data_IF_509403363473
#
_entry.id   IF_509403363473
#
_cell.length_a   1.000
_cell.length_b   1.000
_cell.length_c   1.000
_cell.angle_alpha   90.00
_cell.angle_beta   90.00
_cell.angle_gamma   90.00
#
_symmetry.space_group_name_H-M   'P 1'
#
loop_
_entity.id
_entity.type
_entity.pdbx_description
1 polymer ?
#
# COMPACT_ATOMS: atom_id res chain seq x y z
N UNK A 1 -4.45 22.27 10.39
CA UNK A 1 -5.82 21.11 9.81
C UNK A 1 -5.89 21.19 8.44
N UNK A 2 -4.60 20.79 7.63
CA UNK A 2 -4.60 20.09 5.96
C UNK A 2 -4.36 18.78 5.65
N UNK A 3 -4.08 18.17 6.66
CA UNK A 3 -3.35 16.67 6.91
C UNK A 3 -4.31 16.18 6.40
N UNK A 4 -5.24 16.33 7.09
CA UNK A 4 -7.03 15.22 7.15
C UNK A 4 -7.43 15.30 5.49
N UNK A 5 -6.99 16.24 4.82
CA UNK A 5 -7.76 16.46 3.30
C UNK A 5 -7.04 15.67 2.33
N UNK A 6 -6.03 15.19 2.36
CA UNK A 6 -4.91 14.27 1.75
C UNK A 6 -5.21 12.93 1.70
N UNK A 7 -5.47 12.34 2.99
CA UNK A 7 -5.79 10.65 3.15
C UNK A 7 -7.26 10.77 2.72
N UNK A 8 -7.94 11.91 2.84
CA UNK A 8 -9.65 12.14 2.43
C UNK A 8 -9.64 11.43 1.07
N UNK A 9 -8.98 12.11 -0.19
CA UNK A 9 -8.38 11.83 -1.48
C UNK A 9 -8.21 11.04 -1.65
N UNK A 10 -7.24 10.29 -1.04
CA UNK A 10 -7.06 8.68 -1.86
C UNK A 10 -7.68 7.90 -1.34
N UNK A 11 -8.48 7.46 -0.34
CA UNK A 11 -9.90 7.19 0.00
C UNK A 11 -11.28 7.16 -0.81
N UNK A 12 -11.16 8.53 -1.30
CA UNK A 12 -12.44 8.60 -2.66
C UNK A 12 -11.96 8.23 -3.83
N UNK A 13 -10.33 8.19 -4.04
CA UNK A 13 -10.20 7.63 -5.44
C UNK A 13 -10.03 6.02 -5.94
N UNK A 14 -10.66 5.18 -4.67
CA UNK A 14 -10.81 3.96 -5.06
C UNK A 14 -12.11 3.76 -5.18
N UNK A 15 -13.22 4.69 -4.83
CA UNK A 15 -14.43 4.64 -5.13
C UNK A 15 -15.19 4.63 -6.58
N UNK A 16 -14.70 5.79 -7.22
CA UNK A 16 -15.23 6.69 -8.25
C UNK A 16 -14.16 6.92 -9.40
N UNK A 17 -14.60 5.57 -10.47
CA UNK A 17 -13.31 6.30 -11.93
C UNK A 17 -14.67 7.67 -12.79
N UNK A 18 -14.35 8.82 -12.13
CA UNK A 18 -14.56 10.04 -13.09
C UNK A 18 -13.03 10.68 -12.79
N UNK A 19 -12.51 10.98 -13.57
CA UNK A 19 -11.60 12.05 -13.96
C UNK A 19 -12.27 12.74 -13.79
N UNK A 20 -11.38 13.44 -12.86
CA UNK A 20 -11.61 15.16 -12.44
C UNK A 20 -9.77 15.85 -12.14
N UNK A 21 -9.87 16.50 -13.06
CA UNK A 21 -8.30 17.45 -13.34
C UNK A 21 -8.56 18.09 -12.26
N UNK A 22 -7.11 17.73 -11.47
CA UNK A 22 -6.75 18.29 -10.52
C UNK A 22 -5.69 19.84 -10.99
N UNK A 23 -6.39 21.13 -10.60
CA UNK A 23 -5.57 22.49 -11.03
C UNK A 23 -4.17 22.29 -10.38
N UNK A 24 -3.40 22.17 -11.18
CA UNK A 24 -1.83 22.19 -11.29
C UNK A 24 -1.12 23.78 -10.32
N UNK A 25 -0.82 22.93 -9.22
CA UNK A 25 0.61 24.32 -8.41
C UNK A 25 1.29 23.17 -7.74
N UNK A 26 2.00 22.07 -8.45
CA UNK A 26 3.53 21.40 -8.56
C UNK A 26 4.24 21.04 -9.69
N UNK A 27 5.32 20.79 -9.52
CA UNK A 27 6.19 20.50 -10.27
C UNK A 27 6.06 19.19 -11.34
N UNK A 28 6.23 19.16 -12.52
CA UNK A 28 5.45 18.23 -13.28
C UNK A 28 6.13 16.67 -12.68
N UNK A 29 5.20 15.50 -12.35
CA UNK A 29 5.24 14.53 -11.78
C UNK A 29 5.61 13.59 -12.62
N UNK A 30 6.62 13.16 -12.92
CA UNK A 30 7.43 12.05 -14.04
C UNK A 30 6.29 10.46 -13.52
N UNK A 31 5.88 10.02 -14.40
CA UNK A 31 4.62 8.66 -14.51
C UNK A 31 5.77 7.56 -15.73
N UNK A 32 6.08 6.71 -15.29
CA UNK A 32 6.64 5.35 -16.46
C UNK A 32 5.62 4.68 -16.10
N UNK A 33 5.07 3.65 -16.97
CA UNK A 33 4.33 2.86 -17.22
C UNK A 33 4.80 1.80 -18.24
N UNK A 34 5.43 0.76 -17.49
CA UNK A 34 6.05 -0.44 -18.65
C UNK A 34 4.90 -1.70 -18.21
N UNK A 35 4.29 -1.70 -19.36
CA UNK A 35 3.20 -3.03 -18.96
C UNK A 35 2.14 -3.09 -17.86
N UNK A 36 2.50 -3.77 -16.83
CA UNK A 36 1.71 -3.58 -15.64
C UNK A 36 2.51 -3.27 -13.92
N UNK A 37 3.70 -2.74 -14.74
CA UNK A 37 4.44 -1.95 -13.64
C UNK A 37 4.48 -0.15 -14.25
N UNK A 38 4.35 -0.13 -12.59
CA UNK A 38 4.44 1.36 -12.62
C UNK A 38 5.45 2.17 -11.98
N UNK A 39 5.73 3.41 -12.17
CA UNK A 39 7.02 4.34 -11.45
C UNK A 39 6.09 5.67 -11.26
N UNK A 40 6.14 6.15 -10.22
CA UNK A 40 5.58 7.69 -10.41
C UNK A 40 7.22 7.97 -9.47
N UNK A 41 7.64 9.76 -9.85
CA UNK A 41 8.59 10.43 -9.02
C UNK A 41 7.64 12.10 -9.05
N UNK A 42 8.14 12.24 -8.30
CA UNK A 42 7.42 13.74 -7.48
C UNK A 42 8.29 14.60 -6.61
N UNK A 43 8.59 15.61 -6.97
CA UNK A 43 9.12 16.42 -6.28
C UNK A 43 8.49 18.14 -5.75
N UNK A 44 8.98 18.15 -4.61
CA UNK A 44 8.27 20.00 -4.51
C UNK A 44 9.68 20.43 -3.84
N UNK A 45 10.88 19.82 -3.53
CA UNK A 45 12.39 20.59 -3.56
C UNK A 45 12.36 20.58 -2.12
N UNK A 46 11.45 20.34 -1.44
CA UNK A 46 11.44 19.64 -0.12
C UNK A 46 12.06 18.27 0.22
N UNK A 47 10.71 17.28 -0.66
CA UNK A 47 10.42 16.48 -0.35
C UNK A 47 10.37 15.63 -1.64
N UNK A 48 11.22 14.36 -1.64
CA UNK A 48 10.89 13.46 -2.67
C UNK A 48 10.01 12.06 -2.47
N UNK A 49 9.49 11.59 -3.00
CA UNK A 49 8.19 11.10 -3.52
C UNK A 49 8.97 9.85 -4.56
N UNK A 50 9.22 8.61 -4.37
CA UNK A 50 9.29 7.19 -5.54
C UNK A 50 8.30 6.28 -4.97
N UNK A 51 7.12 6.61 -6.11
CA UNK A 51 6.12 5.10 -6.22
C UNK A 51 6.26 4.23 -7.02
N UNK A 52 6.68 2.70 -6.56
CA UNK A 52 7.25 1.72 -7.52
C UNK A 52 5.58 0.79 -7.61
N UNK A 53 5.31 0.32 -8.38
CA UNK A 53 4.63 -0.60 -8.27
C UNK A 53 4.91 -1.75 -9.36
N UNK A 54 5.15 -2.89 -9.23
CA UNK A 54 5.47 -4.22 -9.68
C UNK A 54 3.87 -4.94 -9.77
N UNK A 55 3.52 -5.38 -11.01
CA UNK A 55 2.35 -6.85 -11.47
C UNK A 55 1.28 -6.23 -10.65
N UNK A 56 0.96 -5.07 -10.73
CA UNK A 56 -0.68 -4.23 -10.10
C UNK A 56 -1.68 -4.60 -11.15
N UNK A 57 -1.48 -5.30 -12.13
CA UNK A 57 -2.62 -5.67 -13.37
C UNK A 57 -2.74 -6.85 -13.98
N UNK A 58 -2.46 -8.26 -12.58
CA UNK A 58 -2.59 -8.88 -12.73
C UNK A 58 -4.55 -9.65 -12.99
N UNK A 59 -4.50 -10.37 -13.44
CA UNK A 59 -6.01 -11.03 -13.17
C UNK A 59 -6.12 -12.20 -12.50
N UNK A 60 -4.79 -12.35 -11.64
CA UNK A 60 -5.15 -13.59 -10.46
C UNK A 60 -5.48 -12.31 -9.42
N UNK A 61 -6.48 -13.06 -8.41
CA UNK A 61 -6.93 -12.64 -6.95
C UNK A 61 -5.95 -12.31 -5.93
N UNK A 62 -4.82 -13.40 -6.06
CA UNK A 62 -4.20 -13.48 -4.86
C UNK A 62 -2.07 -13.49 -5.70
N UNK A 63 -2.03 -12.80 -6.25
CA UNK A 63 -0.54 -12.47 -7.45
C UNK A 63 0.71 -12.32 -6.42
N UNK A 64 1.40 -13.37 -5.94
CA UNK A 64 2.60 -13.41 -5.20
C UNK A 64 3.63 -12.16 -5.55
N UNK A 65 3.34 -11.98 -6.99
CA UNK A 65 4.57 -10.91 -7.52
C UNK A 65 4.04 -9.61 -7.46
N UNK A 66 2.73 -9.69 -6.88
CA UNK A 66 2.52 -8.06 -6.70
C UNK A 66 3.49 -7.37 -5.37
N UNK A 67 3.71 -6.11 -5.91
CA UNK A 67 4.40 -5.04 -5.07
C UNK A 67 3.84 -4.00 -4.92
N UNK A 68 3.81 -2.94 -4.24
CA UNK A 68 3.96 -1.69 -3.90
C UNK A 68 5.27 -0.89 -2.83
N UNK A 69 6.42 -0.40 -3.42
CA UNK A 69 7.21 0.69 -2.56
C UNK A 69 7.22 1.95 -3.00
N UNK A 70 7.22 2.69 -1.69
CA UNK A 70 6.64 4.14 -1.54
C UNK A 70 8.21 4.54 -0.74
N UNK A 71 9.01 5.34 -1.34
CA UNK A 71 10.44 6.02 -0.24
C UNK A 71 9.44 7.85 -0.53
N UNK A 72 9.28 7.90 0.54
CA UNK A 72 9.56 9.55 0.46
C UNK A 72 10.99 9.99 1.45
N UNK A 73 11.60 11.27 1.09
CA UNK A 73 12.88 11.58 1.61
C UNK A 73 12.53 13.09 1.88
N UNK A 74 12.92 13.42 2.87
CA UNK A 74 12.75 14.96 3.27
C UNK A 74 12.69 15.06 4.89
N UNK A 75 11.91 15.99 5.17
CA UNK A 75 11.17 16.40 6.70
C UNK A 75 10.65 15.66 6.79
N UNK A 76 9.48 14.71 6.16
CA UNK A 76 9.04 13.80 6.45
C UNK A 76 9.20 12.51 5.97
N UNK A 77 10.38 12.22 5.75
CA UNK A 77 10.76 11.00 5.26
C UNK A 77 10.41 9.72 6.12
N UNK A 78 9.95 8.61 5.00
CA UNK A 78 9.54 7.01 5.30
C UNK A 78 9.17 6.69 4.32
N UNK A 79 9.08 5.14 4.57
CA UNK A 79 9.36 4.04 3.50
C UNK A 79 8.09 2.94 3.87
N UNK A 80 7.01 3.30 2.71
CA UNK A 80 5.90 1.98 2.98
C UNK A 80 6.18 0.79 1.79
N UNK A 81 5.88 -0.55 2.15
CA UNK A 81 6.26 -1.76 1.24
C UNK A 81 4.51 -2.21 1.29
N UNK A 82 3.89 -2.74 0.56
CA UNK A 82 2.88 -3.44 0.66
C UNK A 82 3.66 -4.63 -0.51
N UNK A 83 2.97 -6.13 0.05
CA UNK A 83 3.40 -7.05 -0.95
C UNK A 83 2.34 -8.64 -0.48
N UNK A 84 2.02 -9.14 -1.94
CA UNK A 84 1.27 -10.08 -1.82
C UNK A 84 2.03 -11.27 -1.65
N UNK A 85 2.16 -12.33 -0.42
CA UNK A 85 3.38 -13.40 -0.20
C UNK A 85 2.65 -14.35 -1.06
N UNK A 86 1.36 -14.41 -0.81
CA UNK A 86 0.82 -15.60 -2.18
C UNK A 86 0.11 -16.34 -0.85
N UNK A 87 -1.07 -17.24 -1.88
CA UNK A 87 -1.74 -18.05 -1.06
C UNK A 87 -1.41 -19.10 -0.20
N UNK A 88 -1.76 -19.09 0.88
CA UNK A 88 -1.22 -19.99 2.30
C UNK A 88 -1.58 -21.57 2.57
N UNK A 89 -0.48 -22.17 1.87
CA UNK A 89 -0.87 -23.87 1.51
C UNK A 89 -1.44 -24.79 2.64
N UNK A 90 -1.00 -24.49 4.02
CA UNK A 90 -1.20 -25.45 5.31
C UNK A 90 -1.75 -24.65 6.47
N UNK A 91 -2.32 -24.99 7.64
CA UNK A 91 -2.46 -24.27 8.53
C UNK A 91 -3.87 -23.75 8.46
N UNK A 92 -4.13 -23.11 9.79
CA UNK A 92 -5.52 -22.28 9.92
C UNK A 92 -5.77 -20.92 9.15
N UNK A 93 -4.65 -20.86 8.57
CA UNK A 93 -5.00 -19.73 7.36
C UNK A 93 -5.18 -20.27 5.74
N UNK A 94 -5.60 -21.80 5.96
CA UNK A 94 -4.87 -22.56 4.36
C UNK A 94 -6.01 -21.68 3.59
N UNK A 95 -5.37 -21.46 2.34
CA UNK A 95 -6.47 -21.04 0.96
C UNK A 95 -6.67 -19.71 1.30
N UNK A 96 -6.58 -19.12 2.01
CA UNK A 96 -6.25 -17.29 2.29
C UNK A 96 -4.99 -16.39 1.45
N UNK A 97 -5.32 -15.36 1.02
CA UNK A 97 -4.38 -14.77 0.12
C UNK A 97 -3.33 -13.97 1.63
N UNK A 98 -2.56 -14.37 2.05
CA UNK A 98 -1.43 -13.77 2.65
C UNK A 98 -0.80 -12.40 2.35
N UNK A 99 -0.57 -11.38 2.39
CA UNK A 99 -0.38 -10.10 2.58
C UNK A 99 0.38 -9.32 3.49
N UNK A 100 1.57 -8.51 3.17
CA UNK A 100 2.44 -7.71 4.08
C UNK A 100 2.51 -6.70 3.79
N UNK A 101 1.94 -5.86 4.82
CA UNK A 101 2.31 -4.10 4.92
C UNK A 101 3.69 -3.99 5.78
N UNK A 102 4.67 -2.77 5.53
CA UNK A 102 5.25 -2.38 6.17
C UNK A 102 5.61 -1.21 6.26
N UNK A 103 5.66 -0.35 6.90
CA UNK A 103 5.87 1.20 6.82
C UNK A 103 6.93 1.53 8.29
N UNK A 104 7.63 2.48 7.93
CA UNK A 104 8.75 2.69 8.69
C UNK A 104 9.11 4.48 8.35
N UNK A 105 8.71 5.31 9.85
CA UNK A 105 9.20 6.63 9.41
C UNK A 105 10.11 6.93 10.60
N UNK A 106 10.77 7.97 10.98
CA UNK A 106 11.77 8.44 12.54
C UNK A 106 10.76 8.35 13.22
N UNK A 107 9.66 7.88 13.12
CA UNK A 107 8.55 7.86 14.92
C UNK A 107 8.21 6.38 14.67
N UNK A 108 7.68 5.86 13.74
CA UNK A 108 7.38 4.65 13.81
C UNK A 108 7.77 3.52 13.28
N UNK A 109 7.88 2.19 13.52
CA UNK A 109 7.86 1.03 12.82
C UNK A 109 6.73 0.24 12.89
N UNK A 110 5.64 0.35 11.92
CA UNK A 110 4.50 -0.61 11.97
C UNK A 110 4.91 -1.97 10.83
N UNK A 111 4.77 -3.24 10.91
CA UNK A 111 4.70 -4.62 10.69
C UNK A 111 3.20 -4.93 10.39
N UNK A 112 2.26 -5.36 9.26
CA UNK A 112 1.27 -5.65 9.53
C UNK A 112 0.91 -7.52 8.70
N UNK A 113 0.61 -8.44 8.78
CA UNK A 113 0.07 -9.58 7.75
C UNK A 113 -1.25 -9.45 8.02
N UNK A 114 -1.58 -9.31 6.88
CA UNK A 114 -3.35 -9.58 6.38
C UNK A 114 -3.36 -10.79 5.79
N UNK A 115 -4.71 -11.66 6.38
CA UNK A 115 -5.15 -12.80 5.55
C UNK A 115 -6.49 -12.64 5.17
N UNK A 116 -6.55 -12.89 3.43
CA UNK A 116 -7.67 -12.37 2.97
C UNK A 116 -8.42 -12.86 2.04
N UNK A 117 -9.56 -13.30 2.25
CA UNK A 117 -10.03 -14.37 0.98
C UNK A 117 -10.86 -14.06 -0.06
N UNK A 118 -11.01 -14.85 -1.45
CA UNK A 118 -11.49 -14.53 -2.39
C UNK A 118 -12.63 -13.38 -2.42
N UNK A 119 -13.23 -12.89 -1.82
CA UNK A 119 -14.10 -11.82 -1.94
C UNK A 119 -13.33 -10.43 -1.16
N UNK A 120 -12.08 -10.31 -0.82
CA UNK A 120 -11.66 -9.25 -0.95
C UNK A 120 -11.62 -8.91 1.14
N UNK A 121 -11.99 -9.87 1.55
CA UNK A 121 -12.68 -9.76 3.25
C UNK A 121 -11.43 -10.22 3.95
N UNK A 122 -10.75 -9.62 4.91
CA UNK A 122 -9.91 -9.54 5.80
C UNK A 122 -10.41 -10.40 7.04
N UNK A 123 -9.83 -12.00 6.66
CA UNK A 123 -10.02 -12.95 8.14
C UNK A 123 -9.40 -12.64 8.94
N UNK A 124 -8.03 -12.27 8.94
CA UNK A 124 -7.57 -12.23 9.65
C UNK A 124 -6.60 -11.07 9.84
N UNK A 125 -5.82 -10.27 10.70
CA UNK A 125 -4.72 -9.59 10.47
C UNK A 125 -4.29 -9.49 12.09
N UNK A 126 -2.28 -9.57 12.05
CA UNK A 126 -1.48 -9.62 12.90
C UNK A 126 -0.38 -8.18 12.68
N UNK A 127 -0.83 -7.47 13.64
CA UNK A 127 -0.10 -6.18 13.24
C UNK A 127 1.29 -6.47 14.74
N UNK A 128 2.59 -5.27 14.05
CA UNK A 128 4.09 -5.67 15.18
C UNK A 128 3.96 -3.44 14.94
N UNK A 129 3.56 -2.99 16.30
CA UNK A 129 3.72 -1.66 16.15
C UNK A 129 5.13 -1.41 17.30
N UNK A 130 6.61 -1.20 16.89
CA UNK A 130 7.39 -1.23 17.80
C UNK A 130 7.26 -2.04 19.03
N UNK A 131 6.98 -3.17 19.06
CA UNK A 131 7.52 -4.76 19.66
C UNK A 131 6.11 -4.77 20.51
N UNK A 132 5.02 -4.36 20.03
CA UNK A 132 3.59 -4.30 20.67
C UNK A 132 2.54 -5.04 19.44
N UNK A 133 2.54 -6.48 19.74
CA UNK A 133 1.79 -7.51 19.15
C UNK A 133 0.16 -7.22 19.39
N UNK A 134 -0.58 -6.70 18.32
CA UNK A 134 -1.88 -6.82 18.00
C UNK A 134 -2.53 -8.53 17.22
N UNK A 135 -3.52 -9.18 17.66
CA UNK A 135 -3.74 -10.17 16.94
C UNK A 135 -5.21 -10.07 16.35
N UNK A 136 -5.81 -9.89 15.19
CA UNK A 136 -7.03 -9.38 15.22
C UNK A 136 -7.96 -10.64 14.45
N UNK A 137 -9.20 -10.98 14.78
CA UNK A 137 -10.14 -12.38 14.36
C UNK A 137 -10.91 -11.29 13.58
N UNK A 138 -11.48 -11.77 12.53
CA UNK A 138 -12.41 -11.23 11.95
C UNK A 138 -13.30 -12.38 11.45
N UNK A 139 -13.23 -13.69 11.71
CA UNK A 139 -13.95 -14.55 11.17
C UNK A 139 -14.81 -14.64 12.45
N UNK A 140 -16.27 -14.41 12.13
CA UNK A 140 -17.68 -14.47 12.82
C UNK A 140 -18.06 -15.32 12.32
#
# INVERSE_FOLDING_TARGET
MKKILILLLILLALTACTVQVVEDQGEDAEVEIDGEDVSIEYSDGETDVVIEGENLGSDEWCDDDSLVNIVATGEDAGTYRWEVVGIVVDGEYAGLCHMKAFLESSEVTIETDYYVDEEGETVHMQLNSEGMDYDIDYSS
#
